data_IF_662230579558
#
_entry.id   IF_662230579558
#
_cell.length_a   1.000
_cell.length_b   1.000
_cell.length_c   1.000
_cell.angle_alpha   90.00
_cell.angle_beta   90.00
_cell.angle_gamma   90.00
#
_symmetry.space_group_name_H-M   'P 1'
#
loop_
_entity.id
_entity.type
_entity.pdbx_description
1 polymer ?
#
# COMPACT_ATOMS: atom_id res chain seq x y z
N UNK A 1 -1.08 -6.22 12.05
CA UNK A 1 -2.33 -6.72 13.05
C UNK A 1 -3.06 -5.09 13.20
N UNK A 2 -2.77 -4.48 14.07
CA UNK A 2 -3.92 -3.49 14.19
C UNK A 2 -4.50 -2.39 13.24
N UNK A 3 -3.71 -2.07 11.78
CA UNK A 3 -4.22 -1.53 10.79
C UNK A 3 -4.85 -2.71 10.19
N UNK A 4 -5.44 -3.56 10.12
CA UNK A 4 -6.17 -4.88 9.46
C UNK A 4 -7.56 -4.48 10.64
N UNK A 5 -7.18 -5.04 11.80
CA UNK A 5 -8.07 -5.22 12.53
C UNK A 5 -9.10 -3.72 12.53
N UNK A 6 -8.44 -2.60 12.61
CA UNK A 6 -9.40 -1.38 12.39
C UNK A 6 -10.00 -1.00 11.20
N UNK A 7 -9.81 -1.71 10.02
CA UNK A 7 -10.33 -1.46 8.95
C UNK A 7 -11.44 -2.79 9.06
N UNK A 8 -11.05 -3.49 9.44
CA UNK A 8 -12.49 -5.08 9.78
C UNK A 8 -13.18 -4.29 10.74
N UNK A 9 -13.31 -4.00 11.87
CA UNK A 9 -13.99 -3.71 12.88
C UNK A 9 -15.06 -2.40 12.00
N UNK A 10 -14.49 -1.70 10.99
CA UNK A 10 -15.47 -0.96 10.34
C UNK A 10 -15.86 -1.79 8.89
N UNK A 11 -15.72 -2.85 8.89
CA UNK A 11 -15.98 -3.92 7.28
C UNK A 11 -15.40 -3.22 6.29
N UNK A 12 -13.89 -2.94 5.93
CA UNK A 12 -13.60 -2.62 5.34
C UNK A 12 -12.51 -3.66 4.95
N UNK A 13 -11.48 -3.96 3.94
CA UNK A 13 -10.09 -4.04 3.62
C UNK A 13 -9.01 -3.44 3.26
N UNK A 14 -7.77 -3.77 3.32
CA UNK A 14 -6.53 -3.02 2.89
C UNK A 14 -5.55 -3.93 1.50
N UNK A 15 -4.88 -3.19 1.06
CA UNK A 15 -4.18 -3.82 0.32
C UNK A 15 -2.40 -3.99 0.86
N UNK A 16 -2.44 -4.78 1.39
CA UNK A 16 -0.59 -4.69 2.13
C UNK A 16 0.29 -4.88 1.02
N UNK A 17 1.22 -4.23 1.46
CA UNK A 17 2.32 -4.12 -0.10
C UNK A 17 3.47 -4.36 0.95
N UNK A 18 4.22 -5.90 0.26
CA UNK A 18 5.04 -6.54 1.22
C UNK A 18 6.53 -7.04 0.84
N UNK A 19 7.38 -6.94 1.52
CA UNK A 19 8.65 -7.00 1.15
C UNK A 19 8.84 -8.55 1.57
N UNK A 20 8.70 -9.52 1.19
CA UNK A 20 9.25 -11.07 1.89
C UNK A 20 10.56 -11.46 2.40
N UNK A 21 11.67 -10.86 1.68
CA UNK A 21 12.99 -10.60 2.40
C UNK A 21 13.27 -9.86 3.81
N UNK A 22 12.30 -9.09 3.92
CA UNK A 22 12.38 -8.37 5.61
C UNK A 22 11.30 -9.24 6.62
N UNK A 23 10.71 -10.28 6.24
CA UNK A 23 9.76 -10.84 7.16
C UNK A 23 10.29 -11.20 8.72
N UNK A 24 9.84 -10.86 9.99
CA UNK A 24 9.76 -11.14 11.24
C UNK A 24 11.40 -10.45 11.76
N UNK A 25 12.02 -9.25 10.73
CA UNK A 25 12.69 -8.79 11.06
C UNK A 25 12.42 -7.34 11.68
N UNK A 26 13.63 -7.19 12.93
CA UNK A 26 13.47 -5.69 13.19
C UNK A 26 14.03 -4.63 12.32
N UNK A 27 13.31 -3.34 11.98
CA UNK A 27 13.65 -2.28 11.34
C UNK A 27 13.73 -0.95 12.05
N UNK A 28 13.74 0.32 10.82
CA UNK A 28 13.71 1.22 11.41
C UNK A 28 12.37 1.89 12.19
N UNK A 29 11.58 1.11 11.04
CA UNK A 29 9.81 1.54 11.58
C UNK A 29 9.43 0.14 13.08
N UNK A 30 10.47 -1.04 13.41
CA UNK A 30 10.02 -1.96 14.46
C UNK A 30 10.27 -3.05 13.80
N UNK A 31 9.16 -4.27 14.06
CA UNK A 31 9.05 -5.07 13.71
C UNK A 31 8.49 -5.35 12.35
N UNK A 32 8.83 -5.74 11.29
CA UNK A 32 8.25 -6.74 9.91
C UNK A 32 7.50 -7.51 10.34
N UNK A 33 6.08 -7.34 9.72
CA UNK A 33 4.90 -8.59 9.76
C UNK A 33 6.07 -10.00 9.63
N UNK A 34 5.86 -11.09 9.91
CA UNK A 34 5.94 -12.66 9.64
C UNK A 34 5.06 -13.25 8.57
N UNK A 35 5.85 -14.29 8.03
CA UNK A 35 4.99 -14.74 7.05
C UNK A 35 3.79 -15.60 7.91
N UNK A 36 3.30 -15.39 9.01
CA UNK A 36 2.24 -16.16 9.23
C UNK A 36 1.39 -15.45 9.87
N UNK A 37 2.05 -13.90 9.69
CA UNK A 37 1.15 -12.53 9.62
C UNK A 37 0.42 -12.48 8.32
N UNK A 38 1.73 -12.60 7.76
CA UNK A 38 0.82 -12.39 6.12
C UNK A 38 0.12 -13.01 5.50
N UNK A 39 -0.14 -14.32 5.90
CA UNK A 39 -0.84 -15.87 5.64
C UNK A 39 -2.08 -15.65 6.41
N UNK A 40 -2.16 -14.84 7.68
CA UNK A 40 -3.63 -14.48 8.48
C UNK A 40 -3.73 -13.52 7.39
N UNK A 41 -3.43 -12.34 6.66
CA UNK A 41 -4.28 -11.48 6.59
C UNK A 41 -4.63 -11.51 5.21
N UNK A 42 -4.14 -12.67 4.48
CA UNK A 42 -4.76 -12.96 3.14
C UNK A 42 -5.99 -13.88 3.55
N UNK A 43 -6.04 -14.98 4.43
CA UNK A 43 -7.44 -15.86 4.66
C UNK A 43 -8.05 -14.70 5.99
N UNK A 44 -7.93 -14.05 6.11
CA UNK A 44 -8.95 -12.57 6.50
C UNK A 44 -9.60 -11.45 5.24
N UNK A 45 -8.86 -12.36 4.11
CA UNK A 45 -9.53 -11.48 2.86
C UNK A 45 -8.82 -10.05 2.51
N UNK A 46 -7.66 -9.56 3.38
CA UNK A 46 -7.08 -8.24 2.93
C UNK A 46 -6.21 -8.31 1.31
N UNK A 47 -5.75 -7.89 0.69
CA UNK A 47 -5.42 -8.07 -0.66
C UNK A 47 -3.77 -7.98 -0.31
N UNK A 48 -2.77 -8.64 -0.33
CA UNK A 48 -1.43 -8.74 -0.59
C UNK A 48 -0.63 -8.57 -1.77
N UNK A 49 0.05 -7.68 -1.85
CA UNK A 49 0.40 -7.27 -3.20
C UNK A 49 2.20 -6.87 -3.05
N UNK A 50 3.16 -6.34 -4.70
CA UNK A 50 4.35 -6.81 -4.21
C UNK A 50 5.08 -5.01 -3.76
N UNK A 51 6.32 -5.51 -3.06
CA UNK A 51 6.62 -4.21 -2.77
C UNK A 51 8.43 -4.37 -3.27
N UNK A 52 8.92 -5.34 -3.89
CA UNK A 52 10.46 -5.98 -3.83
C UNK A 52 10.30 -6.94 -2.83
N UNK A 53 11.88 -7.44 -2.97
CA UNK A 53 11.86 -8.69 -1.82
C UNK A 53 13.04 -7.72 -1.28
N UNK A 54 13.71 -7.17 -1.07
CA UNK A 54 14.66 -6.46 -0.18
C UNK A 54 14.58 -4.94 0.06
N UNK A 55 12.80 -4.43 -0.40
CA UNK A 55 13.24 -3.11 -0.26
C UNK A 55 14.06 -2.01 -0.86
N UNK A 56 14.81 -3.02 -2.55
CA UNK A 56 15.41 -2.19 -3.09
C UNK A 56 14.73 -1.09 -3.80
N UNK A 57 15.84 0.04 -4.28
CA UNK A 57 15.22 1.47 -4.88
C UNK A 57 15.57 0.83 -6.44
N UNK A 58 13.90 0.87 -7.26
CA UNK A 58 13.58 0.45 -8.22
C UNK A 58 14.58 1.01 -9.73
N UNK A 59 14.43 2.43 -9.38
CA UNK A 59 15.08 3.44 -9.83
C UNK A 59 16.84 3.31 -10.48
N UNK A 60 17.41 2.60 -9.33
CA UNK A 60 18.89 2.69 -8.91
C UNK A 60 19.53 1.20 -9.21
N UNK A 61 18.67 0.41 -9.34
CA UNK A 61 18.96 -1.16 -9.06
C UNK A 61 19.39 -1.82 -10.99
N UNK A 62 20.08 -2.26 -11.42
CA UNK A 62 19.88 -2.62 -12.25
C UNK A 62 19.61 -3.76 -12.86
N UNK A 63 18.62 -4.15 -13.92
CA UNK A 63 17.55 -4.11 -14.46
C UNK A 63 17.29 -6.25 -14.22
N UNK A 64 18.68 -6.80 -14.24
CA UNK A 64 18.61 -8.09 -14.18
C UNK A 64 18.17 -8.78 -12.84
N UNK A 65 19.19 -7.32 -11.48
CA UNK A 65 19.16 -7.41 -9.70
C UNK A 65 17.65 -6.88 -9.37
N UNK A 66 16.87 -6.36 -10.17
CA UNK A 66 15.50 -5.97 -10.20
C UNK A 66 14.62 -6.89 -10.43
N UNK A 67 14.96 -7.78 -11.64
CA UNK A 67 14.21 -8.56 -11.96
C UNK A 67 13.93 -10.06 -10.99
N UNK A 68 15.71 -10.47 -10.61
CA UNK A 68 15.94 -11.45 -9.58
C UNK A 68 15.29 -10.96 -8.24
N UNK A 69 15.29 -9.59 -7.63
CA UNK A 69 14.47 -9.43 -6.49
C UNK A 69 12.82 -9.47 -6.70
N UNK A 70 12.22 -9.36 -7.81
CA UNK A 70 10.84 -9.07 -7.94
C UNK A 70 10.32 -10.56 -8.17
N UNK A 71 11.45 -11.42 -8.59
CA UNK A 71 10.77 -13.42 -8.89
C UNK A 71 11.04 -13.55 -7.66
N UNK A 72 11.68 -13.46 -6.63
CA UNK A 72 12.26 -13.58 -5.50
C UNK A 72 10.72 -13.25 -4.20
N UNK A 73 10.56 -12.00 -4.31
CA UNK A 73 9.20 -12.05 -3.69
C UNK A 73 7.97 -12.57 -4.10
N UNK A 74 8.03 -12.23 -5.35
CA UNK A 74 6.34 -12.58 -6.21
C UNK A 74 6.40 -14.41 -5.82
N UNK A 75 7.43 -15.07 -5.98
CA UNK A 75 7.61 -16.63 -5.38
C UNK A 75 7.29 -16.66 -3.91
N UNK A 76 7.65 -16.00 -2.78
CA UNK A 76 7.81 -15.94 -1.67
C UNK A 76 6.15 -15.57 -1.39
N UNK A 77 5.44 -14.49 -1.55
CA UNK A 77 3.91 -14.46 -2.13
C UNK A 77 2.74 -14.85 -2.23
N UNK A 78 3.39 -15.90 -3.42
CA UNK A 78 2.51 -16.83 -3.93
C UNK A 78 2.55 -18.26 -3.15
N UNK A 79 3.83 -18.16 -2.31
CA UNK A 79 4.00 -19.83 -1.43
C UNK A 79 3.08 -19.70 0.00
N UNK A 80 2.77 -18.28 0.06
CA UNK A 80 1.29 -17.75 1.29
C UNK A 80 -0.36 -17.98 0.91
N UNK A 81 -0.27 -17.65 -0.57
CA UNK A 81 -1.20 -18.22 -0.91
C UNK A 81 -1.68 -16.65 -1.65
N UNK A 82 -0.87 -15.90 -2.05
CA UNK A 82 -0.89 -14.44 -2.50
C UNK A 82 -1.03 -14.17 -3.92
N UNK A 83 -2.09 -13.52 -4.38
CA UNK A 83 -1.53 -13.06 -6.18
C UNK A 83 -1.08 -11.93 -5.91
N UNK A 84 -0.04 -11.43 -6.17
CA UNK A 84 0.65 -10.05 -6.33
C UNK A 84 0.56 -9.49 -7.50
N UNK A 85 -0.83 -9.13 -8.65
CA UNK A 85 -1.06 -8.65 -9.40
C UNK A 85 -0.99 -6.65 -9.00
N UNK A 86 -0.69 -6.50 -7.76
CA UNK A 86 -0.20 -5.18 -7.89
C UNK A 86 1.07 -4.85 -7.21
N UNK A 87 1.36 -3.34 -7.36
CA UNK A 87 2.83 -2.99 -6.80
C UNK A 87 2.83 -1.55 -6.13
N UNK A 88 3.41 -1.52 -5.13
CA UNK A 88 4.26 -0.26 -4.81
C UNK A 88 5.86 -0.42 -5.18
N UNK A 89 6.05 0.81 -5.75
CA UNK A 89 7.42 1.14 -5.97
C UNK A 89 7.73 1.96 -4.25
N UNK A 90 9.34 1.06 -4.21
CA UNK A 90 10.27 1.44 -2.66
C UNK A 90 10.42 2.73 -2.58
N UNK A 91 10.09 3.41 -1.52
CA UNK A 91 10.64 5.12 -1.78
C UNK A 91 10.05 6.06 -2.66
N UNK A 92 8.46 5.52 -3.69
CA UNK A 92 7.71 5.86 -4.40
C UNK A 92 8.55 6.24 -5.73
N UNK A 93 10.58 6.09 -5.69
CA UNK A 93 11.18 6.49 -7.07
C UNK A 93 10.91 5.27 -7.90
N UNK A 94 10.16 6.30 -9.01
CA UNK A 94 10.38 5.61 -10.52
C UNK A 94 11.28 5.93 -11.55
N UNK A 95 11.65 5.37 -12.39
CA UNK A 95 11.90 5.82 -13.81
C UNK A 95 11.31 5.03 -14.83
N UNK A 96 11.33 5.70 -16.09
CA UNK A 96 11.02 5.40 -17.21
C UNK A 96 11.29 3.70 -17.67
N UNK A 97 12.73 3.17 -16.97
CA UNK A 97 13.00 1.87 -17.33
C UNK A 97 12.30 0.61 -15.92
N UNK A 98 12.21 1.12 -15.31
CA UNK A 98 11.30 0.62 -13.76
C UNK A 98 10.27 0.69 -14.60
N UNK A 99 9.28 1.71 -14.62
CA UNK A 99 7.90 1.77 -15.23
C UNK A 99 7.73 0.82 -16.14
N UNK A 100 8.48 0.74 -17.19
CA UNK A 100 8.42 -0.29 -18.79
C UNK A 100 8.53 -1.64 -18.01
N UNK A 101 9.05 -2.11 -17.25
CA UNK A 101 9.63 -3.29 -16.93
C UNK A 101 8.24 -3.98 -15.73
N UNK A 102 7.93 -3.41 -14.77
CA UNK A 102 7.14 -3.24 -14.02
C UNK A 102 5.42 -3.52 -14.44
N UNK A 103 5.40 -2.25 -15.65
CA UNK A 103 4.08 -2.55 -16.53
C UNK A 103 3.83 -3.85 -17.47
N UNK A 104 4.79 -4.51 -17.45
CA UNK A 104 4.84 -5.74 -18.25
C UNK A 104 4.40 -6.60 -16.95
N UNK A 105 4.43 -6.72 -15.91
CA UNK A 105 4.41 -7.56 -14.80
C UNK A 105 2.96 -7.29 -14.02
N UNK A 106 2.56 -5.83 -13.26
CA UNK A 106 1.64 -5.80 -12.65
C UNK A 106 0.28 -5.15 -12.82
N UNK A 107 -0.65 -4.93 -12.97
CA UNK A 107 -1.95 -4.35 -13.63
C UNK A 107 -2.09 -2.90 -12.80
N UNK A 108 -1.12 -2.39 -11.81
CA UNK A 108 -0.83 -1.38 -11.01
C UNK A 108 0.21 -1.13 -10.39
N UNK A 109 0.62 0.12 -10.36
CA UNK A 109 1.90 0.40 -9.55
C UNK A 109 1.88 1.46 -8.95
N UNK A 110 1.70 1.78 -7.81
CA UNK A 110 1.36 2.76 -6.80
C UNK A 110 2.80 3.52 -6.62
N UNK A 111 2.80 5.03 -6.79
CA UNK A 111 4.39 6.19 -5.92
C UNK A 111 3.78 6.33 -4.85
N UNK A 112 4.24 7.34 -4.33
CA UNK A 112 3.95 8.44 -3.49
C UNK A 112 3.55 9.73 -3.41
N UNK A 113 3.68 10.00 -4.74
CA UNK A 113 3.12 11.53 -5.12
C UNK A 113 1.69 11.78 -4.73
N UNK A 114 1.66 12.88 -3.87
CA UNK A 114 0.22 13.40 -3.97
C UNK A 114 -0.72 13.16 -4.98
N UNK A 115 -1.73 12.61 -5.00
CA UNK A 115 -2.97 13.15 -6.33
C UNK A 115 -4.19 12.54 -6.12
N UNK A 116 -5.12 12.67 -6.87
CA UNK A 116 -6.45 11.65 -7.41
C UNK A 116 -6.07 11.13 -8.35
N UNK A 117 -6.84 10.20 -8.40
CA UNK A 117 -7.35 8.75 -10.06
C UNK A 117 -8.34 9.36 -10.43
N UNK A 118 -8.24 10.04 -11.67
CA UNK A 118 -9.44 10.30 -12.57
C UNK A 118 -9.55 8.94 -13.42
N UNK A 119 -10.55 9.00 -14.56
CA UNK A 119 -11.29 8.52 -15.45
C UNK A 119 -9.60 8.64 -16.64
N UNK A 120 -9.07 7.42 -16.74
CA UNK A 120 -7.76 7.42 -17.63
C UNK A 120 -5.76 7.60 -17.26
N UNK A 121 -6.29 7.66 -15.78
CA UNK A 121 -5.35 7.95 -15.10
C UNK A 121 -3.99 6.74 -15.41
N UNK A 122 -2.97 7.44 -15.04
CA UNK A 122 -2.28 6.26 -15.38
C UNK A 122 -1.88 4.85 -14.28
N UNK A 123 -2.84 3.83 -14.53
CA UNK A 123 -2.08 2.46 -13.60
C UNK A 123 -0.79 2.78 -13.01
N UNK A 124 0.23 2.74 -14.05
CA UNK A 124 1.68 2.24 -14.07
C UNK A 124 1.96 3.35 -12.74
N UNK A 125 1.49 4.43 -12.45
CA UNK A 125 1.84 5.27 -11.34
C UNK A 125 0.58 6.16 -10.86
N UNK A 126 0.06 5.44 -10.27
CA UNK A 126 -0.62 5.58 -9.27
C UNK A 126 -0.73 6.57 -8.41
N UNK A 127 -0.70 7.54 -7.57
CA UNK A 127 -0.78 8.87 -7.09
C UNK A 127 -1.23 7.67 -5.78
N UNK A 128 -0.59 8.61 -4.32
CA UNK A 128 -1.16 8.23 -3.27
C UNK A 128 -0.49 9.06 -1.74
N UNK A 129 -1.66 9.30 -0.82
CA UNK A 129 -1.53 10.23 0.43
C UNK A 129 -1.18 9.56 1.55
N UNK A 130 -0.17 9.70 2.35
CA UNK A 130 0.34 9.44 3.36
C UNK A 130 -0.63 10.19 4.22
N UNK A 131 -1.08 8.28 5.42
CA UNK A 131 -1.26 9.56 6.85
C UNK A 131 0.21 8.97 8.08
N UNK A 132 0.42 10.10 7.76
CA UNK A 132 1.91 10.00 8.00
C UNK A 132 2.67 11.52 8.78
N UNK A 133 3.23 11.39 9.93
CA UNK A 133 3.51 13.07 10.33
C UNK A 133 2.31 13.46 11.62
N UNK A 134 2.87 15.19 11.58
CA UNK A 134 2.30 15.18 13.18
C UNK A 134 0.75 15.78 12.42
N UNK A 135 1.15 16.11 11.00
CA UNK A 135 -0.68 16.66 9.89
C UNK A 135 -0.93 15.71 9.25
N UNK A 136 -0.88 14.36 9.70
CA UNK A 136 -1.26 12.98 8.56
C UNK A 136 -2.75 12.99 8.29
N UNK A 137 -3.13 12.69 9.86
CA UNK A 137 -4.89 12.81 9.41
C UNK A 137 -5.29 13.77 9.21
N UNK A 138 -4.79 15.29 9.61
CA UNK A 138 -5.72 16.40 8.97
C UNK A 138 -5.63 16.67 7.27
N UNK A 139 -4.41 15.79 6.85
CA UNK A 139 -3.80 16.25 5.23
C UNK A 139 -4.96 14.84 4.61
N UNK A 140 -5.00 13.36 5.44
CA UNK A 140 -5.91 12.84 4.99
C UNK A 140 -7.27 13.03 4.97
N UNK A 141 -7.94 13.63 5.92
CA UNK A 141 -8.95 13.99 5.97
C UNK A 141 -9.20 14.72 4.10
N UNK A 142 -8.30 16.15 4.54
CA UNK A 142 -8.77 17.66 2.98
C UNK A 142 -8.67 16.30 1.81
N UNK A 143 -7.92 15.22 1.82
CA UNK A 143 -7.84 14.68 0.36
C UNK A 143 -9.27 13.61 0.24
N UNK A 144 -9.42 13.73 1.15
CA UNK A 144 -10.73 12.67 1.57
C UNK A 144 -11.87 13.45 0.68
N UNK A 145 -12.19 14.70 1.62
CA UNK A 145 -13.15 15.57 0.91
C UNK A 145 -13.08 15.92 -0.47
N UNK A 146 -11.71 16.16 -0.96
CA UNK A 146 -11.10 16.72 -2.69
C UNK A 146 -11.89 15.69 -3.54
N UNK A 147 -11.52 14.29 -3.02
CA UNK A 147 -11.74 12.69 -3.47
C UNK A 147 -13.41 12.88 -4.01
N UNK A 148 -14.09 13.63 -2.74
CA UNK A 148 -15.80 13.39 -3.30
C UNK A 148 -15.73 14.65 -3.81
N UNK A 149 -15.67 15.61 -3.76
CA UNK A 149 -15.45 17.04 -4.61
C UNK A 149 -15.80 16.86 -5.82
N UNK A 150 -14.70 15.65 -6.40
CA UNK A 150 -13.89 15.63 -7.81
C UNK A 150 -14.45 14.34 -8.35
N UNK A 151 -15.20 13.54 -7.52
CA UNK A 151 -15.67 12.41 -7.64
C UNK A 151 -14.85 11.43 -8.17
N UNK A 152 -13.59 11.28 -7.86
CA UNK A 152 -12.58 10.59 -7.97
C UNK A 152 -11.45 9.49 -7.04
N UNK A 153 -11.09 8.60 -6.83
CA UNK A 153 -10.40 7.43 -6.68
C UNK A 153 -9.38 8.34 -5.48
N UNK A 154 -9.00 8.26 -4.56
CA UNK A 154 -8.24 8.70 -3.43
C UNK A 154 -7.65 7.26 -3.08
N UNK A 155 -6.19 6.95 -2.88
CA UNK A 155 -5.56 5.84 -2.19
C UNK A 155 -4.46 6.67 -0.94
N UNK A 156 -5.44 6.39 0.40
CA UNK A 156 -4.38 6.59 1.12
C UNK A 156 -3.47 5.47 1.78
N UNK A 157 -2.23 5.45 2.46
CA UNK A 157 -1.48 4.71 2.66
C UNK A 157 -0.52 5.39 4.16
N UNK A 158 -0.12 4.12 5.03
CA UNK A 158 0.58 4.37 5.90
C UNK A 158 1.65 3.03 6.36
N UNK A 159 2.61 2.74 7.02
CA UNK A 159 3.31 2.17 6.89
C UNK A 159 3.51 0.86 8.68
N UNK A 160 3.09 1.87 9.63
CA UNK A 160 2.73 1.14 10.76
C UNK A 160 1.62 1.74 11.29
N UNK A 161 0.79 1.15 12.59
CA UNK A 161 -0.48 1.33 12.79
C UNK A 161 -0.25 1.05 14.29
N UNK A 162 -0.17 1.88 15.54
CA UNK A 162 0.38 1.61 16.74
C UNK A 162 0.55 3.31 17.59
N UNK A 163 -0.16 2.63 18.65
CA UNK A 163 0.06 3.85 19.77
C UNK A 163 1.72 4.39 19.54
N UNK A 164 2.11 4.16 19.56
CA UNK A 164 3.95 4.81 19.33
C UNK A 164 4.06 4.41 18.64
N UNK A 165 4.00 4.70 17.54
CA UNK A 165 4.10 4.85 15.44
C UNK A 165 5.43 5.35 14.96
N UNK A 166 5.82 4.88 14.35
CA UNK A 166 6.81 5.84 13.55
C UNK A 166 6.70 7.41 12.37
N UNK A 167 7.84 7.88 12.28
CA UNK A 167 7.26 9.44 11.76
C UNK A 167 6.01 8.64 10.43
N UNK A 168 6.71 7.62 9.81
CA UNK A 168 5.69 7.17 8.33
C UNK A 168 3.99 6.22 8.90
N UNK A 169 4.14 6.01 10.46
CA UNK A 169 2.62 5.29 10.52
C UNK A 169 1.55 6.67 11.22
N UNK A 170 0.69 5.82 11.82
CA UNK A 170 -0.27 6.65 12.74
C UNK A 170 -0.62 5.96 13.66
N UNK A 171 -2.02 6.79 14.45
CA UNK A 171 -2.37 5.60 15.52
C UNK A 171 -4.07 4.94 15.32
N UNK A 172 -3.93 3.76 15.59
CA UNK A 172 -5.13 2.97 15.32
C UNK A 172 -6.45 4.30 15.51
N UNK A 173 -6.77 4.93 16.56
CA UNK A 173 -7.62 6.20 16.40
C UNK A 173 -7.85 6.53 15.48
N UNK A 174 -6.41 7.52 14.92
CA UNK A 174 -6.94 8.35 13.49
C UNK A 174 -7.07 7.51 12.24
N UNK A 175 -6.42 6.31 12.29
CA UNK A 175 -7.16 5.53 11.22
C UNK A 175 -8.49 4.99 10.99
N UNK A 176 -9.09 5.10 12.38
CA UNK A 176 -10.35 4.91 12.80
C UNK A 176 -11.49 5.74 12.17
N UNK A 177 -10.79 7.40 12.98
CA UNK A 177 -11.61 8.22 12.50
C UNK A 177 -11.41 8.74 10.83
N UNK A 178 -10.46 8.39 10.36
CA UNK A 178 -10.73 8.76 9.10
C UNK A 178 -11.29 7.69 7.69
N UNK A 179 -11.05 6.10 7.94
CA UNK A 179 -12.62 5.29 7.52
C UNK A 179 -14.15 6.58 7.84
N UNK A 180 -14.23 6.66 9.05
CA UNK A 180 -15.33 6.60 9.74
C UNK A 180 -16.08 8.10 8.96
N UNK A 181 -14.70 9.28 8.42
CA UNK A 181 -15.06 10.31 8.19
C UNK A 181 -14.80 10.02 6.55
N UNK A 182 -14.64 9.02 5.52
CA UNK A 182 -14.48 8.73 4.45
C UNK A 182 -15.96 8.11 3.99
N UNK A 183 -16.40 7.32 5.10
CA UNK A 183 -17.73 6.79 5.13
C UNK A 183 -19.34 7.79 4.94
N UNK A 184 -19.31 8.67 6.63
CA UNK A 184 -19.61 9.63 6.27
C UNK A 184 -19.80 10.43 5.01
N UNK A 185 -18.32 10.78 4.49
CA UNK A 185 -19.03 11.76 3.36
C UNK A 185 -19.42 10.51 1.99
N UNK A 186 -19.61 9.65 2.39
CA UNK A 186 -20.01 8.81 1.08
C UNK A 186 -19.17 7.98 0.16
N UNK A 187 -18.01 8.16 0.91
CA UNK A 187 -16.78 7.28 -0.29
C UNK A 187 -17.14 5.91 0.42
N UNK A 188 -17.17 4.72 -1.08
CA UNK A 188 -16.87 3.41 -1.03
C UNK A 188 -15.74 3.42 -0.54
N UNK A 189 -15.28 2.30 0.35
CA UNK A 189 -13.64 1.73 0.77
C UNK A 189 -13.69 0.52 -0.01
N UNK A 190 -12.40 0.35 -0.54
CA UNK A 190 -11.89 -0.92 -1.30
C UNK A 190 -10.06 -1.02 -1.59
N UNK A 191 -10.32 -2.16 -1.41
CA UNK A 191 -8.75 -2.45 -1.91
C UNK A 191 -8.72 -2.07 -3.40
N UNK A 192 -6.94 -2.03 -3.63
CA UNK A 192 -6.95 -1.97 -5.02
C UNK A 192 -7.08 -2.54 -6.22
N UNK A 193 -7.21 -3.67 -5.62
CA UNK A 193 -7.52 -4.70 -6.36
C UNK A 193 -9.22 -5.25 -6.63
N UNK A 194 -10.43 -4.76 -5.72
CA UNK A 194 -11.57 -4.04 -5.93
C UNK A 194 -11.97 -3.08 -6.68
N UNK A 195 -11.24 -1.95 -6.69
CA UNK A 195 -11.35 -0.92 -7.63
C UNK A 195 -10.74 -1.00 -8.95
N UNK A 196 -9.96 -1.87 -9.56
CA UNK A 196 -9.59 -2.69 -11.00
C UNK A 196 -10.07 -3.63 -10.85
N UNK A 197 -11.42 -4.57 -10.49
CA UNK A 197 -11.96 -5.86 -11.38
C UNK A 197 -12.78 -5.56 -12.19
#
# INVERSE_FOLDING_TARGET
HAGAEVLEAQGARGAFYVCAGLFGQDGHMGRFADSAEISDLILRGHEVAGHTFSHLDCHRTPEAGLIADLDANDAALRALGAAPIHFAYPYGEVSPRAKALLAGRYSSLRGVHKGLVHDGGDLNQLPGVGIEGPDGEVLARQWIDRAVAENAWLILYTHDVRETHSPWGCTPDALSRLIAHARDAGCDIRTVGEVLA
#
